data_IF_741969554587
#
_entry.id   IF_741969554587
#
_cell.length_a   1.000
_cell.length_b   1.000
_cell.length_c   1.000
_cell.angle_alpha   90.00
_cell.angle_beta   90.00
_cell.angle_gamma   90.00
#
_symmetry.space_group_name_H-M   'P 1'
#
loop_
_entity.id
_entity.type
_entity.pdbx_description
1 polymer ?
#
# COMPACT_ATOMS: atom_id res chain seq x y z
N UNK A 1 34.65 27.82 31.18
CA UNK A 1 34.33 26.88 30.71
C UNK A 1 32.61 27.28 30.63
N UNK A 2 32.32 27.79 31.50
CA UNK A 2 30.01 27.60 31.59
C UNK A 2 29.72 28.05 30.10
N UNK A 3 30.64 29.30 29.56
CA UNK A 3 30.51 29.98 28.77
C UNK A 3 30.46 29.08 27.06
N UNK A 4 31.05 28.43 27.52
CA UNK A 4 30.98 27.25 26.16
C UNK A 4 29.99 26.40 26.10
N UNK A 5 29.69 25.75 27.20
CA UNK A 5 28.73 25.05 27.03
C UNK A 5 27.49 25.65 26.92
N UNK A 6 27.40 26.97 27.02
CA UNK A 6 25.72 27.75 27.13
C UNK A 6 25.49 28.15 25.86
N UNK A 7 26.66 28.54 24.96
CA UNK A 7 27.20 28.46 23.24
C UNK A 7 26.55 27.44 22.97
N UNK A 8 26.92 26.14 23.05
CA UNK A 8 26.79 25.07 22.36
C UNK A 8 25.53 24.51 22.52
N UNK A 9 24.65 24.32 23.92
CA UNK A 9 23.85 24.62 24.14
C UNK A 9 22.51 25.65 23.30
N UNK A 10 23.02 26.47 23.41
CA UNK A 10 22.33 27.34 22.54
C UNK A 10 22.19 27.30 21.34
N UNK A 11 23.42 26.99 20.38
CA UNK A 11 23.28 26.39 19.02
C UNK A 11 22.45 24.65 19.14
N UNK A 12 22.61 24.00 19.78
CA UNK A 12 21.76 22.69 19.77
C UNK A 12 20.32 22.80 19.71
N UNK A 13 19.79 24.06 20.58
CA UNK A 13 18.33 24.77 20.92
C UNK A 13 17.83 25.10 19.41
N UNK A 14 18.83 26.06 18.84
CA UNK A 14 18.37 26.64 17.75
C UNK A 14 18.49 26.25 17.01
N UNK A 15 18.75 24.39 16.42
CA UNK A 15 18.90 24.09 15.07
C UNK A 15 17.63 22.70 15.15
N UNK A 16 16.60 23.02 15.89
CA UNK A 16 15.48 22.05 15.91
C UNK A 16 14.61 22.16 15.06
N UNK A 17 14.93 22.84 14.16
CA UNK A 17 14.07 23.16 12.38
C UNK A 17 13.99 21.98 11.66
N UNK A 18 13.04 21.07 12.23
CA UNK A 18 12.85 20.34 11.25
C UNK A 18 11.68 20.17 9.83
N UNK A 19 11.84 21.50 9.54
CA UNK A 19 10.61 22.07 8.58
C UNK A 19 11.22 21.14 7.07
N UNK A 20 11.96 21.37 6.63
CA UNK A 20 12.40 20.61 5.64
C UNK A 20 12.67 19.26 5.06
N UNK A 21 12.80 18.93 6.83
CA UNK A 21 12.79 16.99 7.05
C UNK A 21 11.62 16.54 6.72
N UNK A 22 10.98 17.52 7.43
CA UNK A 22 9.14 17.60 7.48
C UNK A 22 8.20 17.61 6.11
N UNK A 23 8.52 18.68 5.63
CA UNK A 23 8.26 18.62 4.16
C UNK A 23 8.57 17.64 3.31
N UNK A 24 9.70 16.70 3.36
CA UNK A 24 10.47 16.21 2.37
C UNK A 24 9.38 15.07 2.51
N UNK A 25 9.13 14.61 3.83
CA UNK A 25 8.22 13.32 4.74
C UNK A 25 7.06 13.18 4.23
N UNK A 26 6.17 14.93 3.97
CA UNK A 26 5.03 14.32 3.53
C UNK A 26 4.99 14.93 1.70
N UNK A 27 6.48 15.16 1.18
CA UNK A 27 6.30 14.87 -0.49
C UNK A 27 6.32 13.34 -0.60
N UNK A 28 7.12 12.47 0.01
CA UNK A 28 7.11 11.61 -0.03
C UNK A 28 5.80 10.37 0.06
N UNK A 29 4.85 10.88 1.52
CA UNK A 29 4.03 10.16 1.65
C UNK A 29 3.12 10.53 0.66
N UNK A 30 2.74 11.83 0.13
CA UNK A 30 1.97 11.89 -1.01
C UNK A 30 2.27 11.51 -2.88
N UNK A 31 3.39 11.12 -2.69
CA UNK A 31 4.03 9.95 -3.61
C UNK A 31 3.85 8.75 -3.60
N UNK A 32 3.40 8.16 -2.04
CA UNK A 32 3.43 6.77 -2.26
C UNK A 32 1.92 6.96 -2.24
N UNK A 33 0.97 7.58 -1.56
CA UNK A 33 -0.07 7.52 -1.44
C UNK A 33 -0.75 7.37 -3.42
N UNK A 34 -0.11 8.79 -4.31
CA UNK A 34 -0.82 8.16 -5.51
C UNK A 34 -0.11 7.19 -6.16
N UNK A 35 0.85 6.55 -5.79
CA UNK A 35 1.12 5.01 -6.10
C UNK A 35 0.33 4.15 -6.20
N UNK A 36 -0.36 4.46 -4.55
CA UNK A 36 -1.49 2.74 -3.73
C UNK A 36 -3.11 3.21 -4.93
N UNK A 37 -2.75 4.58 -5.17
CA UNK A 37 -4.12 4.86 -5.99
C UNK A 37 -4.19 3.83 -7.72
N UNK A 38 -2.81 4.59 -7.99
CA UNK A 38 -2.61 3.97 -9.41
C UNK A 38 -2.32 1.98 -9.29
N UNK A 39 -1.80 1.84 -8.35
CA UNK A 39 -1.87 0.22 -8.02
C UNK A 39 -3.34 -0.24 -7.92
N UNK A 40 -4.35 0.48 -6.73
CA UNK A 40 -5.78 0.26 -6.70
C UNK A 40 -6.33 0.61 -8.40
N UNK A 41 -6.11 1.55 -8.90
CA UNK A 41 -6.94 1.80 -10.76
C UNK A 41 -6.64 0.52 -11.35
N UNK A 42 -5.50 -0.11 -11.39
CA UNK A 42 -4.74 -1.14 -12.19
C UNK A 42 -5.54 -2.46 -11.60
N UNK A 43 -6.62 -2.36 -10.56
CA UNK A 43 -6.90 -3.35 -10.08
C UNK A 43 -6.16 -4.30 -8.82
N UNK A 44 -4.93 -3.55 -8.59
CA UNK A 44 -4.34 -4.23 -7.14
C UNK A 44 -5.28 -3.67 -5.74
N UNK A 45 -6.13 -4.85 -5.28
CA UNK A 45 -7.12 -4.42 -4.39
C UNK A 45 -7.79 -5.53 -3.77
N UNK A 46 -8.44 -6.45 -4.44
CA UNK A 46 -9.21 -7.21 -4.19
C UNK A 46 -8.22 -8.42 -3.72
N UNK A 47 -8.16 -8.49 -2.38
CA UNK A 47 -7.35 -9.82 -2.02
C UNK A 47 -7.82 -10.96 -2.85
N UNK A 48 -6.63 -11.85 -3.46
CA UNK A 48 -6.60 -13.14 -4.33
C UNK A 48 -7.73 -13.86 -3.88
N UNK A 49 -8.94 -13.84 -4.17
CA UNK A 49 -9.91 -15.14 -3.81
C UNK A 49 -9.50 -16.24 -3.20
N UNK A 50 -9.22 -16.63 -2.32
CA UNK A 50 -9.05 -17.74 -1.13
C UNK A 50 -9.21 -18.87 -2.13
N UNK A 51 -8.49 -20.13 -1.45
CA UNK A 51 -8.51 -21.06 -1.67
C UNK A 51 -10.41 -21.68 -2.26
N UNK A 52 -11.07 -21.11 -1.31
CA UNK A 52 -12.52 -21.22 -0.85
C UNK A 52 -13.40 -20.31 -2.35
N UNK A 53 -12.59 -19.30 -1.97
CA UNK A 53 -13.76 -18.36 -2.47
C UNK A 53 -12.78 -18.83 -4.35
N UNK A 54 -12.47 -19.20 -4.51
CA UNK A 54 -11.41 -20.01 -5.93
C UNK A 54 -12.85 -21.16 -6.18
N UNK A 55 -12.78 -21.90 -5.14
CA UNK A 55 -13.70 -23.75 -5.53
C UNK A 55 -15.18 -22.77 -5.97
N UNK A 56 -16.07 -21.91 -4.72
CA UNK A 56 -17.34 -21.28 -4.96
C UNK A 56 -17.27 -20.97 -6.67
N UNK A 57 -16.30 -20.10 -6.83
CA UNK A 57 -16.61 -19.50 -8.43
C UNK A 57 -16.27 -20.60 -9.47
N UNK A 58 -15.58 -21.57 -9.38
CA UNK A 58 -15.43 -22.87 -10.14
C UNK A 58 -16.51 -23.85 -10.34
N UNK A 59 -17.17 -24.08 -9.11
CA UNK A 59 -18.59 -24.62 -8.75
C UNK A 59 -19.80 -23.80 -9.66
N UNK A 60 -19.79 -22.37 -9.38
CA UNK A 60 -20.86 -21.35 -10.29
C UNK A 60 -20.59 -21.97 -12.12
N UNK A 61 -19.30 -21.82 -12.30
CA UNK A 61 -19.27 -22.16 -13.72
C UNK A 61 -19.06 -23.15 -14.17
N UNK A 62 -19.35 -23.76 -13.04
CA UNK A 62 -20.07 -25.42 -14.24
C UNK A 62 -21.37 -25.96 -13.93
N UNK A 63 -22.32 -24.97 -13.18
CA UNK A 63 -23.38 -24.80 -13.13
C UNK A 63 -23.92 -23.76 -14.58
N UNK A 64 -23.05 -23.47 -14.84
CA UNK A 64 -23.56 -22.41 -16.01
C UNK A 64 -22.87 -23.17 -17.81
N UNK A 65 -22.60 -24.39 -17.61
CA UNK A 65 -22.24 -25.52 -18.79
C UNK A 65 -23.26 -26.44 -18.85
N UNK A 66 -23.88 -25.98 -20.27
CA UNK A 66 -25.47 -27.30 -19.91
C UNK A 66 -24.08 -28.41 -19.95
N UNK A 67 -24.49 -29.55 -19.30
CA UNK A 67 -23.66 -30.75 -19.29
C UNK A 67 -24.21 -31.75 -20.65
N UNK A 68 -22.40 -31.21 -21.43
CA UNK A 68 -22.27 -32.37 -22.28
C UNK A 68 -22.69 -33.74 -22.81
N UNK A 69 -23.67 -33.83 -22.75
CA UNK A 69 -24.18 -35.26 -22.93
C UNK A 69 -23.10 -35.97 -24.10
N UNK A 70 -22.09 -36.99 -23.06
CA UNK A 70 -21.23 -37.80 -23.88
C UNK A 70 -21.98 -38.71 -24.41
N UNK A 71 -22.34 -38.75 -25.63
CA UNK A 71 -22.85 -39.57 -26.55
C UNK A 71 -21.72 -40.84 -26.58
N UNK A 72 -21.84 -41.44 -26.00
CA UNK A 72 -21.09 -43.28 -26.55
C UNK A 72 -21.56 -43.47 -27.50
N UNK A 73 -21.07 -43.74 -28.40
CA UNK A 73 -20.76 -44.76 -29.56
C UNK A 73 -19.56 -45.39 -30.03
#
# INVERSE_FOLDING_TARGET
MVDVEASVRALVNGDCDCSEQALAQINLRRKINLLIDEWKSAGGGDVLPDVRDRMRLRSLKNVDKPARVLARR
#
